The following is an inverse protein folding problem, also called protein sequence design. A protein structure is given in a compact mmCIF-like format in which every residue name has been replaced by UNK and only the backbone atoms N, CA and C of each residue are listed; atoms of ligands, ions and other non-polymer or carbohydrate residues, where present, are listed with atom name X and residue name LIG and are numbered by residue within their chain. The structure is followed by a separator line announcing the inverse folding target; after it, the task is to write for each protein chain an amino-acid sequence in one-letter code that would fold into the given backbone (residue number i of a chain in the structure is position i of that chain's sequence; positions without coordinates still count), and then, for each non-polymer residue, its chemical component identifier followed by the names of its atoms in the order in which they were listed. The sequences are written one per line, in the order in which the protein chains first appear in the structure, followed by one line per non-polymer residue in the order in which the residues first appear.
data_IF_824902755917
#
_entry.id   IF_824902755917
#
_cell.length_a   1.000
_cell.length_b   1.000
_cell.length_c   1.000
_cell.angle_alpha   90.00
_cell.angle_beta   90.00
_cell.angle_gamma   90.00
#
_symmetry.space_group_name_H-M   'P 1'
#
loop_
_entity.id
_entity.type
_entity.pdbx_description
1 polymer ?
#
# COMPACT_ATOMS: atom_id res chain seq x y z
N UNK A 1 41.42 -5.86 33.23
CA UNK A 1 40.56 -6.00 33.68
C UNK A 1 39.89 -5.94 32.20
N UNK A 2 40.24 -6.38 31.26
CA UNK A 2 39.72 -6.08 29.74
C UNK A 2 38.23 -6.59 29.66
N UNK A 3 36.86 -5.70 29.34
CA UNK A 3 35.77 -5.97 29.46
C UNK A 3 36.06 -6.59 28.31
N UNK A 4 35.64 -7.61 27.73
CA UNK A 4 35.05 -8.35 26.64
C UNK A 4 33.65 -7.97 26.58
N UNK A 5 33.89 -6.99 25.48
CA UNK A 5 32.42 -6.53 24.84
C UNK A 5 32.21 -7.65 24.07
N UNK A 6 31.51 -8.58 24.29
CA UNK A 6 30.84 -9.83 23.23
C UNK A 6 30.10 -8.75 21.91
N UNK A 7 30.38 -9.12 20.76
CA UNK A 7 29.86 -8.34 19.83
C UNK A 7 28.62 -8.24 19.60
N UNK A 8 28.07 -7.27 20.19
CA UNK A 8 26.47 -7.45 19.82
C UNK A 8 26.22 -7.77 18.47
N UNK A 9 25.31 -9.04 18.41
CA UNK A 9 25.03 -9.56 17.27
C UNK A 9 23.91 -8.40 17.06
N UNK A 10 24.00 -7.37 16.61
CA UNK A 10 23.17 -6.12 16.05
C UNK A 10 21.54 -6.50 15.66
N UNK A 11 21.09 -7.40 15.72
CA UNK A 11 19.32 -7.23 15.67
C UNK A 11 19.12 -5.78 16.01
N UNK A 12 18.76 -4.88 15.28
CA UNK A 12 17.52 -3.74 14.99
C UNK A 12 16.58 -4.07 14.60
N UNK A 13 15.96 -4.77 16.11
CA UNK A 13 14.39 -5.50 15.86
C UNK A 13 13.53 -4.04 14.74
N UNK A 14 13.58 -3.01 15.65
CA UNK A 14 12.93 -2.19 14.68
C UNK A 14 13.20 -1.70 13.62
N UNK A 15 14.57 -2.10 13.01
CA UNK A 15 15.15 -1.71 11.61
C UNK A 15 14.13 -3.29 11.05
N UNK A 16 14.26 -3.95 11.31
CA UNK A 16 13.54 -5.67 11.02
C UNK A 16 11.96 -4.81 10.55
N UNK A 17 11.60 -4.64 11.80
CA UNK A 17 9.59 -4.33 11.92
C UNK A 17 9.62 -3.46 10.67
N UNK A 18 10.17 -1.75 10.35
CA UNK A 18 9.66 -1.05 9.47
C UNK A 18 10.10 -1.76 7.99
N UNK A 19 10.76 -2.54 7.62
CA UNK A 19 11.01 -3.10 6.37
C UNK A 19 9.90 -3.96 6.29
N UNK A 20 9.45 -4.73 7.46
CA UNK A 20 8.47 -6.25 7.04
C UNK A 20 7.03 -4.99 6.43
N UNK A 21 7.36 -3.80 7.27
CA UNK A 21 6.29 -2.62 6.88
C UNK A 21 6.34 -2.76 5.26
N UNK A 22 7.52 -2.07 4.98
CA UNK A 22 7.68 -2.02 3.78
C UNK A 22 7.21 -2.86 2.31
N UNK A 23 7.82 -3.95 2.88
CA UNK A 23 7.56 -5.20 2.16
C UNK A 23 5.94 -5.79 2.50
N UNK A 24 5.29 -5.07 3.55
CA UNK A 24 4.06 -5.77 3.37
C UNK A 24 3.35 -4.14 2.52
N UNK A 25 3.57 -3.26 2.52
CA UNK A 25 3.05 -2.14 1.22
C UNK A 25 3.35 -2.89 0.09
N UNK A 26 4.43 -3.06 -0.27
CA UNK A 26 5.28 -3.63 -1.50
C UNK A 26 4.26 -4.97 -2.09
N UNK A 27 4.12 -6.11 -1.77
CA UNK A 27 3.56 -7.03 -1.47
C UNK A 27 2.01 -6.67 -2.12
N UNK A 28 1.25 -6.01 -0.80
CA UNK A 28 -0.09 -5.49 -0.97
C UNK A 28 -0.71 -4.57 -2.06
N UNK A 29 0.44 -3.79 -2.58
CA UNK A 29 0.02 -3.12 -3.54
C UNK A 29 0.24 -3.47 -5.17
N UNK A 30 1.55 -4.41 -5.38
CA UNK A 30 1.48 -5.13 -6.45
C UNK A 30 0.43 -6.39 -6.80
N UNK A 31 0.03 -6.84 -5.40
CA UNK A 31 -1.55 -7.93 -5.56
C UNK A 31 -2.60 -7.23 -5.95
N UNK A 32 -3.10 -5.98 -5.57
CA UNK A 32 -4.25 -5.47 -6.26
C UNK A 32 -4.00 -4.70 -7.56
N UNK A 33 -2.74 -4.13 -7.96
CA UNK A 33 -2.40 -3.89 -8.99
C UNK A 33 -2.80 -5.23 -10.18
N UNK A 34 -2.16 -6.32 -9.94
CA UNK A 34 -2.20 -7.10 -10.25
C UNK A 34 -3.97 -8.26 -10.83
N UNK A 35 -4.28 -7.78 -9.61
CA UNK A 35 -5.64 -8.50 -9.55
C UNK A 35 -6.52 -7.55 -10.28
N UNK A 36 -6.45 -6.50 -10.42
CA UNK A 36 -6.72 -5.23 -11.66
C UNK A 36 -6.64 -5.60 -12.98
N UNK A 37 -5.32 -5.97 -12.97
CA UNK A 37 -5.06 -5.88 -14.50
C UNK A 37 -5.60 -7.37 -15.31
N UNK A 38 -5.85 -8.03 -14.45
CA UNK A 38 -6.85 -9.31 -14.42
C UNK A 38 -8.30 -8.95 -14.84
N UNK A 39 -8.75 -8.10 -14.07
CA UNK A 39 -10.06 -7.72 -14.54
C UNK A 39 -10.34 -7.13 -15.62
N UNK A 40 -9.32 -6.07 -15.82
CA UNK A 40 -9.82 -5.25 -17.08
C UNK A 40 -9.25 -5.83 -18.36
N UNK A 41 -8.09 -7.04 -18.20
CA UNK A 41 -7.85 -7.45 -19.66
C UNK A 41 -9.20 -8.56 -19.85
N UNK A 42 -9.56 -8.80 -18.48
CA UNK A 42 -11.40 -9.83 -18.63
C UNK A 42 -12.08 -9.30 -18.94
N UNK A 43 -12.11 -8.28 -18.42
CA UNK A 43 -13.36 -7.48 -19.26
C UNK A 43 -13.15 -6.93 -20.55
N UNK A 44 -12.30 -6.54 -20.85
CA UNK A 44 -12.10 -5.95 -22.66
C UNK A 44 -11.90 -7.31 -23.46
N UNK A 45 -11.36 -8.40 -23.15
CA UNK A 45 -11.53 -9.02 -24.06
C UNK A 45 -12.52 -10.38 -24.45
N UNK A 46 -13.38 -10.28 -22.92
CA UNK A 46 -14.34 -11.16 -23.01
C UNK A 46 -13.84 -12.39 -22.53
N UNK A 47 -13.00 -12.24 -21.48
CA UNK A 47 -12.54 -13.85 -21.31
C UNK A 47 -13.38 -14.54 -19.67
N UNK A 48 -13.36 -15.49 -19.39
CA UNK A 48 -13.68 -15.80 -18.18
C UNK A 48 -13.07 -16.48 -16.97
N UNK A 49 -11.64 -15.62 -16.80
CA UNK A 49 -10.62 -16.08 -16.08
C UNK A 49 -11.45 -15.25 -14.70
N UNK A 50 -11.35 -16.35 -13.71
CA UNK A 50 -11.70 -16.34 -12.17
C UNK A 50 -10.26 -16.23 -11.19
N UNK A 51 -9.21 -16.91 -11.77
CA UNK A 51 -8.38 -16.57 -10.47
C UNK A 51 -7.39 -15.19 -10.76
N UNK A 52 -7.64 -14.49 -9.83
CA UNK A 52 -6.96 -13.83 -9.41
C UNK A 52 -8.06 -12.29 -10.25
N UNK A 53 -8.74 -12.01 -10.67
CA UNK A 53 -10.01 -11.44 -10.93
C UNK A 53 -10.77 -10.43 -9.85
N UNK A 54 -10.45 -9.35 -9.81
CA UNK A 54 -11.02 -8.62 -8.71
C UNK A 54 -12.65 -8.30 -8.62
N UNK A 55 -12.80 -8.45 -9.83
CA UNK A 55 -14.16 -8.13 -10.42
C UNK A 55 -14.61 -6.05 -9.95
N UNK A 56 -13.68 -5.70 -9.97
CA UNK A 56 -13.68 -4.29 -9.84
C UNK A 56 -14.48 -3.60 -10.93
N UNK A 57 -14.51 -4.17 -12.43
CA UNK A 57 -14.94 -3.33 -13.48
C UNK A 57 -16.45 -3.63 -13.35
N UNK A 58 -16.93 -5.00 -13.13
CA UNK A 58 -18.66 -5.16 -12.76
C UNK A 58 -18.96 -4.29 -11.37
N UNK A 59 -18.19 -4.30 -10.39
CA UNK A 59 -18.60 -3.22 -9.40
C UNK A 59 -18.63 -1.68 -9.41
N UNK A 60 -17.63 -1.11 -10.11
CA UNK A 60 -17.96 -0.21 -10.13
C UNK A 60 -18.70 0.44 -11.50
N UNK A 61 -19.19 -0.21 -11.82
CA UNK A 61 -20.26 -0.01 -13.23
C UNK A 61 -21.54 -0.18 -12.57
N UNK A 62 -21.75 -1.09 -11.50
CA UNK A 62 -22.74 -1.21 -10.40
C UNK A 62 -23.09 0.16 -9.96
N UNK A 63 -22.12 1.10 -9.92
CA UNK A 63 -22.27 2.13 -8.74
C UNK A 63 -22.15 3.16 -9.46
N UNK A 64 -21.87 3.44 -10.72
CA UNK A 64 -21.49 4.49 -11.65
C UNK A 64 -23.21 4.62 -12.49
N UNK A 65 -23.68 3.10 -12.34
CA UNK A 65 -25.07 3.05 -13.64
C UNK A 65 -25.71 4.47 -13.45
N UNK A 66 -25.77 5.27 -11.73
CA UNK A 66 -26.91 6.52 -11.71
C UNK A 66 -26.18 7.34 -12.32
N UNK A 67 -25.37 7.65 -13.44
CA UNK A 67 -25.16 8.29 -13.88
C UNK A 67 -24.77 8.80 -15.39
N UNK A 68 -25.17 7.01 -15.57
CA UNK A 68 -25.11 6.86 -17.02
C UNK A 68 -24.18 6.92 -18.10
N UNK A 69 -22.89 6.64 -17.14
CA UNK A 69 -21.43 6.75 -18.09
C UNK A 69 -21.40 5.35 -18.99
N UNK A 70 -20.62 5.96 -20.07
CA UNK A 70 -20.27 4.91 -21.07
C UNK A 70 -20.06 3.83 -20.28
N UNK A 71 -20.22 2.64 -21.04
CA UNK A 71 -19.48 0.93 -20.57
C UNK A 71 -17.69 0.99 -20.91
N UNK A 72 -17.13 2.32 -21.19
CA UNK A 72 -16.02 1.86 -21.19
C UNK A 72 -14.96 2.47 -19.78
N UNK A 73 -16.39 3.05 -19.15
CA UNK A 73 -15.21 3.45 -18.04
C UNK A 73 -15.15 3.55 -17.21
N UNK A 74 -15.78 2.36 -16.86
CA UNK A 74 -15.50 1.37 -15.64
C UNK A 74 -14.11 0.61 -15.78
N UNK A 75 -14.22 0.12 -17.30
CA UNK A 75 -12.73 -0.59 -17.69
C UNK A 75 -11.51 0.43 -17.27
N UNK A 76 -11.21 1.37 -17.93
CA UNK A 76 -10.92 2.89 -17.55
C UNK A 76 -10.26 3.40 -16.01
N UNK A 77 -11.68 3.25 -15.10
CA UNK A 77 -11.24 3.30 -14.09
C UNK A 77 -10.40 2.31 -12.95
N UNK A 78 -10.81 0.92 -13.45
CA UNK A 78 -9.56 0.17 -13.18
C UNK A 78 -8.45 -0.06 -13.60
N UNK A 79 -8.44 0.18 -15.05
CA UNK A 79 -6.95 0.56 -15.14
C UNK A 79 -5.75 1.35 -14.62
N UNK A 80 -7.35 2.48 -14.48
CA UNK A 80 -6.51 3.95 -13.88
C UNK A 80 -6.01 3.21 -12.39
N UNK A 81 -6.79 2.57 -11.56
CA UNK A 81 -6.46 2.47 -9.85
C UNK A 81 -5.12 1.31 -10.64
N UNK A 82 -5.28 0.24 -11.07
CA UNK A 82 -4.38 -0.64 -11.31
C UNK A 82 -2.92 0.07 -11.12
N UNK A 83 -2.85 1.49 -12.23
CA UNK A 83 -1.67 2.12 -12.60
C UNK A 83 -1.16 2.85 -11.58
N UNK A 84 -2.40 3.09 -10.65
CA UNK A 84 -1.70 3.57 -9.38
C UNK A 84 -1.01 3.15 -8.86
N UNK A 85 -1.73 2.04 -8.38
CA UNK A 85 -0.85 0.83 -7.42
C UNK A 85 0.32 0.13 -7.62
N UNK A 86 0.29 -0.08 -9.21
CA UNK A 86 1.53 -0.16 -9.73
C UNK A 86 2.45 0.41 -8.99
N UNK A 87 2.30 1.84 -9.45
CA UNK A 87 3.03 2.69 -8.94
C UNK A 87 3.37 2.89 -7.57
N UNK A 88 2.59 2.67 -6.88
CA UNK A 88 2.64 2.97 -5.08
C UNK A 88 4.07 1.50 -4.92
N UNK A 89 3.52 0.19 -5.44
CA UNK A 89 4.56 -1.19 -5.24
C UNK A 89 5.32 -0.20 -5.39
N UNK A 90 5.84 -0.08 -6.45
CA UNK A 90 7.32 0.35 -7.41
C UNK A 90 8.06 1.21 -6.18
N UNK A 91 7.11 2.22 -5.73
CA UNK A 91 7.95 3.38 -4.73
C UNK A 91 7.67 2.64 -3.37
N UNK A 92 7.07 1.41 -3.03
CA UNK A 92 7.82 0.66 -1.77
C UNK A 92 8.88 -0.10 -1.93
N UNK A 93 9.47 -1.03 -2.83
CA UNK A 93 10.48 -1.36 -3.61
C UNK A 93 11.50 -1.03 -3.78
N UNK A 94 11.33 0.58 -3.99
CA UNK A 94 12.46 1.50 -4.08
C UNK A 94 12.62 1.77 -2.39
N UNK A 95 11.96 2.43 -1.77
CA UNK A 95 11.92 2.71 -0.78
C UNK A 95 12.53 1.20 0.24
N UNK A 96 12.54 0.06 0.01
CA UNK A 96 13.04 -1.03 0.87
C UNK A 96 14.54 -1.08 0.21
N UNK A 97 14.84 -0.59 -1.27
CA UNK A 97 16.52 -0.88 -1.58
C UNK A 97 17.11 -0.06 -0.90
N UNK A 98 16.38 1.34 -0.40
CA UNK A 98 17.30 2.20 -0.36
C UNK A 98 17.65 2.33 1.20
N UNK A 99 16.07 2.00 2.39
CA UNK A 99 16.09 1.92 3.63
C UNK A 99 17.25 1.19 4.30
N UNK A 100 18.03 1.86 5.02
CA UNK A 100 19.38 1.35 5.73
C UNK A 100 19.25 1.08 6.99
N UNK A 101 18.02 2.32 7.43
CA UNK A 101 18.13 2.42 9.19
C UNK A 101 18.87 4.13 9.27
N UNK A 102 19.21 4.24 10.80
CA UNK A 102 19.97 5.82 11.03
C UNK A 102 19.42 6.57 9.91
N UNK A 103 18.20 6.88 9.27
CA UNK A 103 17.56 7.89 8.59
C UNK A 103 17.92 7.95 7.08
N UNK A 104 18.82 6.92 6.87
CA UNK A 104 19.42 6.59 5.85
C UNK A 104 18.03 5.91 4.48
N UNK A 105 17.66 6.86 3.40
CA UNK A 105 16.49 5.91 2.40
C UNK A 105 15.37 6.58 2.96
N UNK A 106 15.12 7.74 4.34
CA UNK A 106 13.92 7.83 4.96
C UNK A 106 13.12 8.75 3.97
N UNK A 107 13.51 9.07 3.29
CA UNK A 107 12.55 10.40 1.73
C UNK A 107 12.07 9.27 0.68
N UNK A 108 12.75 8.39 0.48
CA UNK A 108 12.04 6.95 -0.25
C UNK A 108 10.68 6.57 0.58
N UNK A 109 11.04 6.23 1.46
CA UNK A 109 10.07 5.65 2.49
C UNK A 109 9.28 6.41 2.74
N UNK A 110 8.69 7.72 2.62
CA UNK A 110 8.43 8.51 3.39
C UNK A 110 6.86 8.79 1.97
N UNK A 111 7.87 8.88 0.65
CA UNK A 111 7.06 9.47 -0.24
C UNK A 111 6.45 7.75 -1.02
N UNK A 112 6.21 6.52 -0.19
CA UNK A 112 6.05 5.28 -0.63
C UNK A 112 4.90 5.47 -0.21
N UNK A 113 4.62 5.89 1.81
CA UNK A 113 3.87 5.99 2.39
C UNK A 113 2.88 7.26 2.27
N UNK A 114 3.31 7.95 1.54
CA UNK A 114 2.63 9.08 1.46
C UNK A 114 1.83 8.75 0.03
N UNK A 115 1.96 8.08 -0.88
CA UNK A 115 1.63 7.69 -2.34
C UNK A 115 0.60 6.58 -1.17
N UNK A 116 0.65 5.69 -0.54
CA UNK A 116 -0.19 4.63 -0.02
C UNK A 116 -1.51 5.62 0.86
N UNK A 117 -1.58 6.36 1.59
CA UNK A 117 -2.20 7.45 2.36
C UNK A 117 -2.96 8.22 1.07
N UNK A 118 -2.44 8.67 0.13
CA UNK A 118 -3.26 9.64 -0.75
C UNK A 118 -3.67 8.30 -1.86
N UNK A 119 -3.26 7.21 -1.91
CA UNK A 119 -4.51 6.32 -2.79
C UNK A 119 -5.75 6.02 -1.85
N UNK A 120 -5.68 5.65 -0.53
CA UNK A 120 -6.83 5.24 -0.03
C UNK A 120 -7.82 6.16 0.38
N UNK A 121 -6.99 7.73 0.70
CA UNK A 121 -8.12 8.68 0.43
C UNK A 121 -8.70 8.73 -0.85
N UNK A 122 -8.18 8.88 -1.54
CA UNK A 122 -9.23 8.94 -2.99
C UNK A 122 -9.56 7.75 -3.28
N UNK A 123 -9.47 6.55 -2.70
CA UNK A 123 -10.73 5.73 -2.76
C UNK A 123 -12.00 5.97 -1.92
N UNK A 124 -11.59 6.35 -0.64
CA UNK A 124 -13.12 7.34 0.14
C UNK A 124 -13.66 8.13 -0.86
N UNK A 125 -13.09 9.29 -0.80
CA UNK A 125 -13.27 10.84 -1.48
C UNK A 125 -14.07 10.22 -3.08
N UNK A 126 -13.89 8.71 -3.96
CA UNK A 126 -14.12 8.10 -5.20
C UNK A 126 -15.46 7.54 -4.70
N UNK A 127 -15.65 7.21 -3.84
CA UNK A 127 -16.83 5.99 -2.92
C UNK A 127 -17.89 7.42 -2.53
N UNK A 128 -17.29 8.30 -2.21
CA UNK A 128 -18.10 9.59 -1.70
C UNK A 128 -18.89 9.84 -2.64
N UNK A 129 -18.27 10.72 -3.67
CA UNK A 129 -18.81 11.26 -5.12
C UNK A 129 -19.70 10.04 -5.84
N UNK A 130 -19.79 9.07 -5.45
CA UNK A 130 -20.30 8.07 -6.85
C UNK A 130 -21.11 6.91 -5.84
N UNK A 131 -21.32 6.78 -4.49
CA UNK A 131 -21.99 5.85 -3.70
C UNK A 131 -22.21 6.63 -2.35
N UNK A 132 -23.36 6.71 -2.23
CA UNK A 132 -23.68 6.99 -0.47
C UNK A 132 -23.15 5.58 0.26
N UNK A 133 -22.01 5.40 1.34
CA UNK A 133 -21.69 4.63 1.71
C UNK A 133 -20.65 3.43 2.04
N UNK A 134 -21.85 2.43 1.33
CA UNK A 134 -22.06 0.97 2.11
C UNK A 134 -20.13 0.06 1.89
N UNK A 135 -19.57 0.93 0.69
CA UNK A 135 -18.32 0.12 0.34
C UNK A 135 -17.14 0.99 0.96
N UNK A 136 -17.39 1.98 1.68
CA UNK A 136 -16.05 3.01 2.05
C UNK A 136 -15.24 2.18 3.22
N UNK A 137 -15.92 1.07 4.11
CA UNK A 137 -15.30 0.80 4.92
C UNK A 137 -13.70 0.09 5.28
N UNK A 138 -13.83 -0.79 3.57
CA UNK A 138 -12.38 -1.27 3.72
C UNK A 138 -11.06 -0.38 2.79
N UNK A 139 -11.52 0.45 2.45
CA UNK A 139 -10.83 1.83 2.02
C UNK A 139 -9.97 2.55 3.69
N UNK A 140 -11.57 2.51 4.62
CA UNK A 140 -11.06 3.66 5.93
C UNK A 140 -9.94 2.93 6.56
N UNK A 141 -10.18 1.30 6.48
CA UNK A 141 -9.07 0.20 7.48
C UNK A 141 -7.63 0.50 6.77
N UNK A 142 -8.33 0.41 5.21
CA UNK A 142 -6.78 0.55 4.40
C UNK A 142 -5.50 2.01 4.58
N UNK A 143 -6.53 3.42 4.48
CA UNK A 143 -6.06 4.53 5.33
C UNK A 143 -5.93 4.58 6.78
N UNK A 144 -6.19 3.63 7.89
CA UNK A 144 -6.05 3.37 8.75
C UNK A 144 -4.50 2.49 8.64
N UNK A 145 -4.32 1.56 8.22
CA UNK A 145 -3.11 0.86 8.50
C UNK A 145 -1.98 1.72 7.54
N UNK A 146 -2.18 2.15 6.58
CA UNK A 146 -1.29 3.62 5.86
C UNK A 146 -0.51 4.57 6.83
N UNK A 147 -1.97 4.82 7.56
CA UNK A 147 -1.03 5.61 8.78
C UNK A 147 -0.36 5.09 10.03
N UNK A 148 -1.06 4.01 10.34
CA UNK A 148 -0.28 2.86 11.42
C UNK A 148 1.16 2.61 10.81
N UNK A 149 1.42 2.23 9.72
CA UNK A 149 2.93 1.88 8.71
C UNK A 149 3.40 2.88 9.06
N UNK A 150 3.07 3.98 8.96
CA UNK A 150 3.80 5.65 9.11
C UNK A 150 4.26 5.85 10.34
N UNK A 151 3.51 5.52 11.38
CA UNK A 151 3.70 5.82 12.68
C UNK A 151 4.80 4.60 13.07
N UNK A 152 5.09 3.55 12.61
CA UNK A 152 5.64 2.22 13.23
C UNK A 152 7.21 2.63 12.51
N UNK A 153 7.15 3.26 11.26
CA UNK A 153 8.71 4.19 10.77
C UNK A 153 9.00 5.09 11.36
N UNK A 154 8.63 5.97 11.81
CA UNK A 154 8.39 7.15 12.27
C UNK A 154 9.41 7.44 13.68
N UNK A 155 8.37 6.12 14.71
CA UNK A 155 8.25 6.33 16.36
C UNK A 155 9.28 5.13 16.55
N UNK A 156 9.35 3.84 15.97
CA UNK A 156 10.02 2.92 16.48
C UNK A 156 11.37 2.92 16.42
N UNK A 157 12.18 2.50 17.32
CA UNK A 157 13.43 3.06 17.32
C UNK A 157 14.03 1.63 16.77
N UNK A 158 15.59 2.28 15.56
CA UNK A 158 16.06 0.97 15.01
C UNK A 158 16.19 -0.09 15.54
N UNK A 159 17.53 0.80 17.14
CA UNK A 159 17.90 -0.54 17.72
C UNK A 159 17.00 -0.51 19.25
N UNK A 160 16.97 -1.39 20.13
CA UNK A 160 16.41 -0.74 21.71
C UNK A 160 17.45 0.01 22.18
N UNK A 161 16.73 1.18 22.78
CA UNK A 161 17.18 2.03 23.42
C UNK A 161 18.30 1.41 24.51
N UNK A 162 19.22 2.16 24.61
CA UNK A 162 19.99 1.74 25.80
C UNK A 162 19.31 2.68 27.05
N UNK A 163 18.90 2.23 27.46
CA UNK A 163 17.95 2.37 29.05
C UNK A 163 18.74 2.65 30.14
N UNK A 164 19.62 3.73 30.19
CA UNK A 164 20.69 4.25 30.70
C UNK A 164 19.66 4.49 32.12
N UNK A 165 20.14 3.22 33.13
CA UNK A 165 19.82 3.67 34.77
C UNK A 165 20.93 4.47 35.49
N UNK A 166 19.58 5.66 35.48
CA UNK A 166 20.74 6.47 36.42
C UNK A 166 20.50 6.37 37.69
#
# INVERSE_FOLDING_TARGET
MSTHLLPATTRAPGLLLKRIVLVFGATYLAMVCVTNLVDFVTSVTGAHETFLNSQNSGYIASIVKIYSMPSWFDDLAVLGAATIEGIGALLFVRALRRFRGGGTGLTEVYQALAWNIVVWFGFIVGTEFFIAYPSESPFRELLGLGFLMTLIVTLVPDAPGVIRAE
#
